data_IF_633866166285
#
_entry.id   IF_633866166285
#
_cell.length_a   1.000
_cell.length_b   1.000
_cell.length_c   1.000
_cell.angle_alpha   90.00
_cell.angle_beta   90.00
_cell.angle_gamma   90.00
#
_symmetry.space_group_name_H-M   'P 1'
#
loop_
_entity.id
_entity.type
_entity.pdbx_description
1 polymer ?
#
# COMPACT_ATOMS: atom_id res chain seq x y z
N UNK A 1 19.53 39.05 35.23
CA UNK A 1 18.84 37.75 35.45
C UNK A 1 18.41 37.46 34.33
N UNK A 2 19.02 36.13 33.51
CA UNK A 2 19.04 35.33 32.48
C UNK A 2 18.05 34.39 32.68
N UNK A 3 16.57 34.19 32.34
CA UNK A 3 16.17 33.55 32.31
C UNK A 3 15.88 31.99 32.31
N UNK A 4 16.28 31.44 32.68
CA UNK A 4 16.82 30.47 32.62
C UNK A 4 14.97 29.36 32.15
N UNK A 5 15.43 29.36 31.05
CA UNK A 5 14.08 28.52 30.16
C UNK A 5 14.65 26.95 30.69
N UNK A 6 13.38 25.89 31.91
CA UNK A 6 13.65 25.01 31.86
C UNK A 6 13.23 24.09 30.43
N UNK A 7 13.51 24.15 29.33
CA UNK A 7 13.48 23.47 28.41
C UNK A 7 12.61 22.02 28.58
N UNK A 8 11.85 21.53 27.50
CA UNK A 8 12.04 20.43 27.62
C UNK A 8 12.67 19.68 27.59
N UNK A 9 13.70 18.65 28.09
CA UNK A 9 14.73 17.73 27.58
C UNK A 9 14.07 16.02 26.89
N UNK A 10 14.94 15.68 26.37
CA UNK A 10 14.47 14.50 25.47
C UNK A 10 14.63 13.37 26.72
N UNK A 11 13.27 12.72 26.64
CA UNK A 11 13.86 11.44 27.43
C UNK A 11 14.66 10.58 27.90
N UNK A 12 15.22 10.29 26.73
CA UNK A 12 16.32 9.24 26.67
C UNK A 12 18.06 10.13 27.04
N UNK A 13 17.86 11.45 26.92
CA UNK A 13 18.89 12.19 27.12
C UNK A 13 18.66 13.09 28.03
N UNK A 14 18.60 13.48 28.82
CA UNK A 14 17.90 14.20 30.03
C UNK A 14 18.81 15.40 29.81
N UNK A 15 20.22 15.53 29.67
CA UNK A 15 21.05 16.81 29.50
C UNK A 15 20.96 17.60 28.41
N UNK A 16 20.34 16.78 26.78
CA UNK A 16 20.26 17.34 25.69
C UNK A 16 18.88 17.91 25.79
N UNK A 17 18.60 18.95 25.30
CA UNK A 17 17.46 20.11 24.94
C UNK A 17 16.34 19.24 24.10
N UNK A 18 15.06 18.94 23.95
CA UNK A 18 14.39 18.23 23.04
C UNK A 18 13.82 19.38 21.91
N UNK A 19 14.11 18.98 20.82
CA UNK A 19 13.34 19.65 19.46
C UNK A 19 12.35 19.73 19.34
N UNK A 20 11.50 18.47 19.54
CA UNK A 20 10.34 17.97 19.05
C UNK A 20 9.08 16.85 20.14
N UNK A 21 8.20 17.06 20.40
CA UNK A 21 7.36 16.01 20.76
C UNK A 21 7.13 14.95 19.82
N UNK A 22 7.26 13.60 20.29
CA UNK A 22 6.63 12.55 19.27
C UNK A 22 5.11 12.83 18.89
N UNK A 23 4.59 12.82 17.49
CA UNK A 23 3.49 12.84 17.10
C UNK A 23 2.37 11.87 17.44
N UNK A 24 3.16 10.59 18.41
CA UNK A 24 2.11 9.48 18.54
C UNK A 24 2.14 9.87 20.01
N UNK A 25 3.47 9.61 20.51
CA UNK A 25 3.33 9.21 22.12
C UNK A 25 3.46 10.99 22.90
N UNK A 26 3.30 11.97 22.20
CA UNK A 26 4.14 13.06 23.18
C UNK A 26 5.64 13.47 23.61
N UNK A 27 5.95 12.16 24.18
CA UNK A 27 7.57 12.15 24.52
C UNK A 27 8.21 13.21 23.39
N UNK A 28 9.44 14.13 24.41
CA UNK A 28 10.29 15.18 24.26
C UNK A 28 11.49 14.16 23.28
N UNK A 29 11.80 14.67 22.05
CA UNK A 29 13.03 13.96 21.49
C UNK A 29 14.00 15.28 21.17
N UNK A 30 15.63 14.53 21.31
CA UNK A 30 16.14 15.27 20.63
C UNK A 30 16.80 14.81 19.30
N UNK A 31 17.57 15.88 18.46
CA UNK A 31 17.67 15.24 16.96
C UNK A 31 18.25 13.98 16.72
N UNK A 32 18.96 13.42 17.67
CA UNK A 32 18.74 11.82 17.40
C UNK A 32 17.93 10.62 18.09
N UNK A 33 17.42 11.39 18.42
CA UNK A 33 16.37 10.58 18.83
C UNK A 33 15.16 10.18 18.37
N UNK A 34 15.16 11.60 17.27
CA UNK A 34 13.82 11.99 16.42
C UNK A 34 13.68 11.15 15.07
N UNK A 35 13.16 10.89 14.33
CA UNK A 35 12.45 9.57 12.98
C UNK A 35 11.63 10.72 12.09
N UNK A 36 12.16 11.06 11.34
CA UNK A 36 11.01 11.76 10.33
C UNK A 36 10.10 10.51 9.56
N UNK A 37 9.11 10.79 10.11
CA UNK A 37 8.29 9.98 8.70
C UNK A 37 6.60 10.97 8.19
N UNK A 38 7.27 11.06 6.88
CA UNK A 38 6.69 12.47 6.02
C UNK A 38 6.96 13.85 6.60
N UNK A 39 5.93 14.62 7.09
CA UNK A 39 6.19 15.90 7.85
C UNK A 39 6.14 15.55 9.09
N UNK A 40 6.59 14.44 9.95
CA UNK A 40 5.70 14.22 11.16
C UNK A 40 7.44 13.51 12.20
N UNK A 41 7.82 13.99 13.31
CA UNK A 41 8.73 13.44 13.87
C UNK A 41 7.77 12.84 15.16
N UNK A 42 8.85 11.22 14.74
CA UNK A 42 8.34 10.17 15.94
C UNK A 42 9.38 9.75 16.58
N UNK A 43 9.44 8.80 18.02
CA UNK A 43 10.25 8.44 18.48
C UNK A 43 10.46 6.62 17.84
N UNK A 44 11.65 6.16 18.38
CA UNK A 44 12.00 4.62 17.45
C UNK A 44 10.88 3.67 17.34
N UNK A 45 10.85 3.60 18.87
CA UNK A 45 9.42 2.96 19.07
C UNK A 45 8.25 2.81 18.32
N UNK A 46 7.61 4.78 18.28
CA UNK A 46 6.52 4.44 17.30
C UNK A 46 6.72 4.51 16.12
N UNK A 47 7.90 4.56 15.79
CA UNK A 47 8.39 4.48 14.31
C UNK A 47 7.89 2.86 14.13
N UNK A 48 8.30 1.80 14.51
CA UNK A 48 8.36 0.91 14.34
C UNK A 48 6.60 0.45 14.62
N UNK A 49 5.90 0.44 15.49
CA UNK A 49 4.69 0.45 15.50
C UNK A 49 3.81 1.02 14.26
N UNK A 50 4.31 2.09 14.08
CA UNK A 50 3.53 3.09 12.75
C UNK A 50 3.95 2.38 11.44
N UNK A 51 5.29 1.57 11.55
CA UNK A 51 5.27 0.66 10.51
C UNK A 51 4.58 -1.17 10.43
N UNK A 52 4.26 -1.15 11.81
CA UNK A 52 3.55 -2.55 12.08
C UNK A 52 1.92 -1.98 11.97
N UNK A 53 1.31 -1.16 12.37
CA UNK A 53 0.08 -0.30 12.23
C UNK A 53 -0.67 0.62 11.36
N UNK A 54 0.38 0.88 10.23
CA UNK A 54 0.06 2.05 9.88
C UNK A 54 -1.13 1.74 8.55
N UNK A 55 -1.85 2.99 8.47
CA UNK A 55 -2.71 2.42 7.49
C UNK A 55 -2.51 1.97 5.84
N UNK A 56 -3.03 1.60 4.97
CA UNK A 56 -2.79 0.63 4.15
C UNK A 56 -2.49 2.09 2.81
N UNK A 57 -2.11 2.04 1.40
CA UNK A 57 -1.77 2.78 0.60
C UNK A 57 -3.09 3.06 0.36
N UNK A 58 -3.46 4.03 -0.68
CA UNK A 58 -5.00 4.48 -0.92
C UNK A 58 -4.51 3.81 -2.33
N UNK A 59 -3.36 4.15 -2.90
CA UNK A 59 -3.61 3.43 -4.32
C UNK A 59 -3.75 2.01 -4.23
N UNK A 60 -2.64 1.15 -3.19
CA UNK A 60 -3.08 -0.45 -2.85
C UNK A 60 -4.45 -0.68 -2.81
N UNK A 61 -5.35 0.15 -2.06
CA UNK A 61 -7.03 -0.43 -1.75
C UNK A 61 -7.36 -0.05 -3.27
N UNK A 62 -7.24 0.77 -3.83
CA UNK A 62 -7.55 1.15 -4.91
C UNK A 62 -7.49 0.25 -6.36
N UNK A 63 -6.79 -0.73 -6.04
CA UNK A 63 -5.97 -1.74 -6.81
C UNK A 63 -6.76 -3.31 -6.49
N UNK A 64 -6.56 -3.52 -5.44
CA UNK A 64 -7.52 -4.46 -5.11
C UNK A 64 -8.82 -4.57 -4.96
N UNK A 65 -9.63 -3.17 -4.85
CA UNK A 65 -10.91 -2.97 -5.15
C UNK A 65 -11.24 -3.04 -6.25
N UNK A 66 -10.53 -2.75 -7.67
CA UNK A 66 -10.62 -2.94 -8.81
C UNK A 66 -10.64 -4.38 -9.30
N UNK A 67 -9.83 -5.31 -8.73
CA UNK A 67 -9.51 -6.62 -9.09
C UNK A 67 -10.49 -7.06 -8.24
N UNK A 68 -11.33 -7.09 -7.22
CA UNK A 68 -12.55 -7.54 -6.91
C UNK A 68 -13.46 -7.09 -7.96
N UNK A 69 -13.71 -5.98 -8.13
CA UNK A 69 -14.86 -5.48 -8.96
C UNK A 69 -14.54 -6.04 -10.40
N UNK A 70 -13.53 -6.16 -10.75
CA UNK A 70 -13.88 -7.16 -11.93
C UNK A 70 -14.07 -8.81 -12.25
N UNK A 71 -13.56 -9.34 -10.93
CA UNK A 71 -13.63 -10.54 -10.65
C UNK A 71 -15.03 -11.33 -10.80
N UNK A 72 -15.77 -9.92 -9.75
CA UNK A 72 -17.52 -10.27 -9.09
C UNK A 72 -18.15 -9.84 -10.41
N UNK A 73 -17.97 -8.73 -11.57
CA UNK A 73 -18.66 -8.34 -12.15
C UNK A 73 -18.07 -9.35 -13.82
N UNK A 74 -17.35 -10.15 -13.90
CA UNK A 74 -16.78 -11.09 -14.50
C UNK A 74 -18.37 -11.76 -15.37
N UNK A 75 -18.82 -12.18 -14.65
CA UNK A 75 -19.95 -13.54 -14.89
C UNK A 75 -21.47 -13.00 -14.75
N UNK A 76 -21.88 -11.54 -14.88
CA UNK A 76 -22.70 -10.66 -14.66
C UNK A 76 -23.03 -9.71 -16.01
N UNK A 77 -21.87 -9.21 -16.45
CA UNK A 77 -21.35 -8.38 -17.41
C UNK A 77 -21.11 -8.87 -18.60
N UNK A 78 -21.71 -10.39 -19.24
CA UNK A 78 -21.49 -10.89 -20.34
C UNK A 78 -20.00 -10.42 -21.31
N UNK A 79 -20.06 -10.34 -22.58
CA UNK A 79 -19.10 -10.71 -23.52
C UNK A 79 -18.02 -8.92 -23.53
N UNK A 80 -18.54 -7.97 -22.72
CA UNK A 80 -18.80 -6.32 -22.54
C UNK A 80 -17.20 -6.37 -21.67
N UNK A 81 -16.80 -7.10 -20.47
CA UNK A 81 -15.98 -7.49 -19.44
C UNK A 81 -14.52 -6.91 -19.85
N UNK A 82 -13.86 -6.88 -21.17
CA UNK A 82 -12.87 -7.26 -21.51
C UNK A 82 -11.67 -6.05 -20.90
N UNK A 83 -12.33 -4.91 -21.55
CA UNK A 83 -11.50 -3.80 -20.83
C UNK A 83 -11.67 -3.81 -19.32
N UNK A 84 -12.24 -4.22 -18.81
CA UNK A 84 -12.51 -3.96 -16.95
C UNK A 84 -10.75 -4.86 -16.27
N UNK A 85 -10.99 -6.05 -16.97
CA UNK A 85 -10.47 -7.48 -16.53
C UNK A 85 -8.86 -6.94 -17.27
N UNK A 86 -8.67 -6.28 -18.22
CA UNK A 86 -7.51 -5.68 -18.49
C UNK A 86 -6.79 -4.73 -17.80
N UNK A 87 -8.13 -3.68 -17.53
CA UNK A 87 -7.24 -2.61 -16.06
C UNK A 87 -6.69 -3.28 -15.40
N UNK A 88 -7.31 -3.87 -14.59
CA UNK A 88 -7.19 -4.30 -13.54
C UNK A 88 -5.96 -5.34 -13.44
N UNK A 89 -6.01 -5.71 -14.27
CA UNK A 89 -4.92 -7.19 -14.52
C UNK A 89 -3.43 -5.87 -14.58
N UNK A 90 -3.60 -5.05 -15.57
CA UNK A 90 -1.89 -4.27 -16.32
C UNK A 90 -2.19 -3.46 -14.94
N UNK A 91 -2.63 -2.96 -14.06
CA UNK A 91 -2.50 -1.92 -12.98
C UNK A 91 -2.09 -2.83 -11.94
N UNK A 92 -2.69 -3.99 -11.81
CA UNK A 92 -1.81 -5.32 -10.51
C UNK A 92 -0.61 -5.93 -10.49
N UNK A 93 -0.46 -5.86 -11.54
CA UNK A 93 1.15 -6.30 -12.38
C UNK A 93 2.19 -4.93 -12.01
N UNK A 94 1.65 -3.85 -12.84
CA UNK A 94 2.56 -2.80 -12.58
C UNK A 94 3.18 -2.14 -11.22
N UNK A 95 2.21 -1.86 -10.36
CA UNK A 95 1.88 -1.17 -9.57
C UNK A 95 2.71 -2.26 -8.33
N UNK A 96 2.10 -3.19 -7.71
CA UNK A 96 2.94 -4.08 -6.64
C UNK A 96 4.60 -4.14 -7.00
N UNK A 97 5.16 -4.00 -7.64
CA UNK A 97 6.90 -4.51 -7.84
C UNK A 97 7.33 -2.50 -7.44
N UNK A 98 6.84 -1.67 -7.77
CA UNK A 98 7.03 0.06 -7.44
C UNK A 98 7.10 -0.05 -6.13
N UNK A 99 5.58 -0.32 -5.38
CA UNK A 99 5.04 -0.30 -3.57
C UNK A 99 6.22 -1.48 -3.07
N UNK A 100 6.50 -2.20 -3.32
CA UNK A 100 7.71 -3.22 -2.37
C UNK A 100 8.61 -2.63 -2.98
N UNK A 101 9.31 -1.90 -3.78
CA UNK A 101 10.50 -0.85 -3.99
C UNK A 101 10.58 0.18 -2.64
N UNK A 102 9.35 0.68 -2.38
CA UNK A 102 8.90 2.08 -1.20
C UNK A 102 9.58 1.02 0.06
N UNK A 103 8.40 -0.07 0.52
CA UNK A 103 8.61 -0.66 1.44
C UNK A 103 10.09 -0.94 2.06
N UNK A 104 10.65 -1.43 0.84
CA UNK A 104 11.97 -2.26 1.14
C UNK A 104 12.82 -1.07 1.24
N UNK A 105 12.72 0.36 0.95
CA UNK A 105 13.38 1.39 1.41
C UNK A 105 13.08 2.13 2.78
N UNK A 106 12.33 1.06 3.56
CA UNK A 106 12.00 1.64 4.73
C UNK A 106 10.87 2.60 4.66
N UNK A 107 10.36 3.52 3.61
CA UNK A 107 9.34 4.51 3.17
C UNK A 107 8.01 3.91 4.06
N UNK A 108 7.44 2.50 3.50
CA UNK A 108 5.86 1.81 3.83
C UNK A 108 5.85 1.10 4.39
N UNK A 109 4.73 1.28 5.27
CA UNK A 109 3.89 0.20 5.95
C UNK A 109 4.35 -1.25 5.98
N UNK A 110 4.55 -2.16 6.57
CA UNK A 110 4.78 -3.38 6.52
C UNK A 110 3.71 -4.35 6.51
N UNK A 111 2.70 -4.37 6.58
CA UNK A 111 0.76 -4.30 6.48
C UNK A 111 0.95 -4.29 4.66
N UNK A 112 1.18 -3.41 4.04
CA UNK A 112 1.17 -3.11 2.47
C UNK A 112 1.95 -4.07 1.44
N UNK A 113 3.08 -4.67 2.22
CA UNK A 113 3.36 -5.97 1.56
C UNK A 113 2.24 -7.21 1.17
N UNK A 114 1.79 -7.32 2.33
CA UNK A 114 0.80 -8.67 2.54
C UNK A 114 -0.36 -7.79 0.93
N UNK A 115 -0.98 -6.96 1.36
CA UNK A 115 -1.71 -6.68 0.38
C UNK A 115 -1.28 -6.46 -0.84
N UNK A 116 0.01 -6.25 -1.06
CA UNK A 116 0.73 -6.03 -2.64
C UNK A 116 0.39 -7.38 -3.23
N UNK A 117 0.92 -8.29 -2.26
CA UNK A 117 0.90 -9.28 -2.60
C UNK A 117 -0.54 -10.02 -3.36
N UNK A 118 -1.34 -9.40 -2.19
CA UNK A 118 -2.90 -10.13 -2.38
C UNK A 118 -2.88 -9.37 -3.86
N UNK A 119 -3.18 -8.29 -3.73
CA UNK A 119 -3.51 -7.84 -5.31
C UNK A 119 -3.17 -8.47 -5.94
N UNK A 120 -1.79 -8.77 -6.44
CA UNK A 120 -0.81 -9.52 -7.44
C UNK A 120 -1.61 -10.56 -7.71
N UNK A 121 -1.63 -11.17 -6.94
CA UNK A 121 -2.37 -12.46 -6.79
C UNK A 121 -3.75 -12.60 -7.56
N UNK A 122 -5.11 -11.28 -6.98
CA UNK A 122 -5.79 -11.39 -7.59
C UNK A 122 -5.61 -10.82 -9.64
N UNK A 123 -5.04 -10.19 -9.23
CA UNK A 123 -3.95 -9.88 -11.04
C UNK A 123 -4.08 -11.02 -11.68
N UNK A 124 -3.17 -11.79 -10.96
CA UNK A 124 -3.68 -13.21 -12.32
C UNK A 124 -4.17 -13.99 -12.60
N UNK A 125 -5.29 -13.70 -11.16
CA UNK A 125 -6.22 -14.71 -11.62
C UNK A 125 -7.11 -13.92 -12.43
N UNK A 126 -7.15 -12.75 -12.48
CA UNK A 126 -7.75 -11.93 -13.73
C UNK A 126 -7.16 -12.43 -15.37
N UNK A 127 -5.98 -12.56 -15.51
CA UNK A 127 -5.17 -12.72 -16.80
C UNK A 127 -5.90 -13.96 -17.25
N UNK A 128 -5.94 -15.11 -15.82
CA UNK A 128 -5.88 -16.52 -16.24
C UNK A 128 -7.46 -16.71 -16.92
N UNK A 129 -8.80 -15.99 -16.10
CA UNK A 129 -9.77 -15.66 -16.66
C UNK A 129 -10.28 -15.13 -17.60
N UNK A 130 -9.49 -14.15 -17.93
CA UNK A 130 -9.62 -13.18 -19.26
C UNK A 130 -9.19 -14.73 -20.75
N UNK A 131 -7.79 -15.00 -20.22
CA UNK A 131 -7.21 -16.22 -21.64
C UNK A 131 -8.23 -17.17 -21.11
N UNK A 132 -9.24 -17.85 -20.22
CA UNK A 132 -9.95 -18.63 -20.48
C UNK A 132 -11.24 -18.21 -21.26
N UNK A 133 -11.51 -16.84 -21.32
CA UNK A 133 -12.72 -16.40 -22.01
C UNK A 133 -11.94 -16.65 -23.24
N UNK A 134 -10.72 -15.92 -23.56
CA UNK A 134 -10.51 -15.73 -25.06
C UNK A 134 -10.32 -17.46 -25.31
N UNK A 135 -10.09 -18.32 -25.11
CA UNK A 135 -9.85 -19.22 -25.86
C UNK A 135 -11.11 -20.19 -25.69
N UNK A 136 -12.13 -19.63 -25.20
CA UNK A 136 -13.78 -19.79 -24.79
C UNK A 136 -14.29 -19.48 -26.74
N UNK A 137 -14.43 -17.71 -26.29
CA UNK A 137 -14.84 -16.97 -27.64
C UNK A 137 -14.00 -17.81 -29.01
N UNK A 138 -12.47 -18.04 -29.00
CA UNK A 138 -11.92 -18.20 -30.29
C UNK A 138 -12.74 -19.78 -30.51
N UNK A 139 -12.62 -20.76 -29.64
CA UNK A 139 -13.50 -22.24 -30.00
C UNK A 139 -14.84 -21.60 -30.33
N UNK A 140 -15.45 -20.98 -30.14
CA UNK A 140 -16.74 -21.13 -30.26
C UNK A 140 -16.90 -20.31 -31.56
N UNK A 141 -16.07 -19.40 -31.55
CA UNK A 141 -15.98 -18.62 -33.41
C UNK A 141 -15.72 -19.85 -34.41
N UNK A 142 -14.61 -20.61 -34.11
CA UNK A 142 -13.80 -21.66 -34.82
C UNK A 142 -15.38 -22.92 -35.30
N UNK A 143 -15.70 -22.94 -34.06
CA UNK A 143 -17.61 -23.85 -34.42
C UNK A 143 -18.58 -23.38 -35.56
N UNK A 144 -18.15 -21.61 -35.65
CA UNK A 144 -19.66 -21.45 -36.56
C UNK A 144 -20.68 -21.14 -35.16
N UNK A 145 -20.93 -21.31 -34.10
CA UNK A 145 -21.43 -20.90 -33.08
C UNK A 145 -22.20 -19.38 -32.70
N UNK A 146 -20.87 -18.77 -33.17
CA UNK A 146 -21.10 -17.56 -33.15
C UNK A 146 -21.69 -16.15 -34.37
N UNK A 147 -23.09 -16.68 -35.45
CA UNK A 147 -23.15 -16.03 -36.15
C UNK A 147 -24.67 -15.82 -35.93
#
# INVERSE_FOLDING_TARGET
MSVEQTGAHCARHPEVAAVAPCARCGTFLCSECSELVGEAVYCAGCVVWLRQHGPPSRGVQAVLALNIAAIVCFPMCGFSVPLLNVAAAASGLWWPPRERRRIQQGQGPLRGARQAQVAQGLAVVNLLLLGLWLTAVLYAWSRGAIY
#
